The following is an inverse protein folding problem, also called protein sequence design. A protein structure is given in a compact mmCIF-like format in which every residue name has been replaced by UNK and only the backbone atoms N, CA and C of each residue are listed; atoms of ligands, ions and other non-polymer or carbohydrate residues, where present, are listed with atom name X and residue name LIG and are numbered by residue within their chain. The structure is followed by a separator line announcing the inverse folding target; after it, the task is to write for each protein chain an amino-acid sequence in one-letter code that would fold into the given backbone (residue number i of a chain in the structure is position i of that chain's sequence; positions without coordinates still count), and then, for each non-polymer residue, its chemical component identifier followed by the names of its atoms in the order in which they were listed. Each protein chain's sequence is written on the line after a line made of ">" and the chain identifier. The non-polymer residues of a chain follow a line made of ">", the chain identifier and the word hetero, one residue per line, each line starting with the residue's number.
data_IF_742058404281
#
_entry.id   IF_742058404281
#
_cell.length_a   1.000
_cell.length_b   1.000
_cell.length_c   1.000
_cell.angle_alpha   90.00
_cell.angle_beta   90.00
_cell.angle_gamma   90.00
#
_symmetry.space_group_name_H-M   'P 1'
#
loop_
_entity.id
_entity.type
_entity.pdbx_description
1 polymer ?
#
# COMPACT_ATOMS: atom_id res chain seq x y z
N UNK A 1 5.95 12.01 -1.00
CA UNK A 1 6.66 11.14 -1.88
C UNK A 1 6.07 10.15 -2.86
N UNK A 2 5.92 9.19 -1.51
CA UNK A 2 5.24 7.68 -2.57
C UNK A 2 3.31 8.20 -3.12
N UNK A 3 2.62 8.75 -2.44
CA UNK A 3 1.75 9.79 -2.72
C UNK A 3 2.03 10.00 -4.25
N UNK A 4 2.92 10.84 -4.48
CA UNK A 4 3.22 11.61 -5.59
C UNK A 4 3.72 10.89 -6.65
N UNK A 5 4.57 10.21 -6.66
CA UNK A 5 4.73 9.01 -7.22
C UNK A 5 3.50 7.92 -7.94
N UNK A 6 2.29 7.73 -7.01
CA UNK A 6 1.29 6.71 -7.44
C UNK A 6 0.36 7.46 -8.54
N UNK A 7 -0.13 9.01 -8.40
CA UNK A 7 -0.68 9.75 -8.89
C UNK A 7 -0.25 10.32 -9.93
N UNK A 8 1.06 9.70 -10.64
CA UNK A 8 1.36 10.09 -12.08
C UNK A 8 1.78 8.58 -12.71
N UNK A 9 1.36 7.37 -12.30
CA UNK A 9 1.59 6.52 -12.98
C UNK A 9 -0.25 6.25 -12.43
N UNK A 10 -1.20 6.17 -12.75
CA UNK A 10 -2.69 5.68 -12.60
C UNK A 10 -2.50 3.89 -13.05
N UNK A 11 -2.54 4.33 -14.83
CA UNK A 11 -2.76 2.59 -15.04
C UNK A 11 -1.97 1.40 -14.66
N UNK A 12 -0.56 1.91 -13.98
CA UNK A 12 0.25 0.77 -13.48
C UNK A 12 -0.17 0.82 -11.99
N UNK A 13 -0.73 1.66 -11.46
CA UNK A 13 -1.24 1.28 -9.86
C UNK A 13 -2.36 0.92 -10.02
N UNK A 14 -3.44 0.22 -11.36
CA UNK A 14 -4.84 -0.31 -10.99
C UNK A 14 -4.64 -1.88 -10.38
N UNK A 15 -3.21 -2.34 -10.72
CA UNK A 15 -3.14 -3.56 -10.32
C UNK A 15 -1.86 -3.93 -9.26
N UNK A 16 -2.38 -5.20 -8.72
CA UNK A 16 -1.33 -5.45 -7.63
C UNK A 16 -0.29 -5.46 -8.07
N UNK A 17 0.05 -6.25 -9.26
CA UNK A 17 1.25 -6.27 -10.40
C UNK A 17 2.07 -5.32 -10.50
N UNK A 18 1.10 -4.35 -10.70
CA UNK A 18 1.61 -2.89 -11.48
C UNK A 18 2.09 -2.44 -10.03
N UNK A 19 1.64 -2.30 -8.96
CA UNK A 19 2.46 -1.45 -7.67
C UNK A 19 3.62 -1.82 -7.48
N UNK A 20 3.62 -3.31 -7.26
CA UNK A 20 4.82 -4.39 -6.97
C UNK A 20 6.27 -3.90 -7.84
N UNK A 21 6.22 -3.60 -9.14
CA UNK A 21 6.77 -3.40 -10.17
C UNK A 21 7.11 -2.17 -10.15
N UNK A 22 6.26 -1.18 -9.62
CA UNK A 22 6.45 0.30 -9.52
C UNK A 22 7.38 0.90 -7.77
N UNK A 23 6.42 0.34 -7.13
CA UNK A 23 7.10 -0.42 -5.78
C UNK A 23 8.26 -0.74 -5.01
N UNK A 24 8.32 -2.19 -5.97
CA UNK A 24 8.91 -3.30 -5.20
C UNK A 24 8.04 -4.32 -3.92
N UNK A 25 8.49 -4.97 -3.66
CA UNK A 25 8.33 -6.35 -3.17
C UNK A 25 7.41 -5.56 -1.59
N UNK A 26 6.15 -5.71 -0.69
CA UNK A 26 5.84 -5.33 -0.18
C UNK A 26 6.30 -5.60 1.17
N UNK A 27 6.44 -4.24 1.66
CA UNK A 27 7.53 -4.17 2.84
C UNK A 27 6.63 -3.56 4.66
N UNK A 28 5.63 -4.17 4.24
CA UNK A 28 4.23 -4.60 5.90
C UNK A 28 3.29 -5.81 5.13
N UNK A 29 2.60 -5.75 6.53
CA UNK A 29 1.22 -6.40 5.98
C UNK A 29 -0.01 -6.77 6.78
N UNK A 30 -0.92 -6.33 5.63
CA UNK A 30 -2.36 -6.02 6.25
C UNK A 30 -3.47 -7.00 6.17
N UNK A 31 -4.17 -7.69 6.82
CA UNK A 31 -4.84 -8.74 7.06
C UNK A 31 -4.81 -9.94 6.07
N UNK A 32 -4.60 -10.01 4.91
CA UNK A 32 -4.60 -10.83 3.48
C UNK A 32 -3.38 -10.51 3.15
N UNK A 33 -2.79 -11.60 2.31
CA UNK A 33 -1.51 -11.75 1.92
C UNK A 33 -1.73 -11.06 0.25
N UNK A 34 -3.12 -10.96 -0.02
CA UNK A 34 -3.44 -10.06 -1.34
C UNK A 34 -3.54 -8.79 -1.10
N UNK A 35 -3.70 -8.18 -0.20
CA UNK A 35 -3.87 -6.64 -0.10
C UNK A 35 -2.16 -6.67 -0.06
N UNK A 36 -1.42 -5.10 -0.56
CA UNK A 36 0.01 -4.47 -0.89
C UNK A 36 -0.25 -3.53 0.66
N UNK A 37 0.85 -3.91 1.07
CA UNK A 37 1.09 -2.94 2.54
C UNK A 37 2.69 -2.59 2.51
N UNK A 38 2.65 -1.25 2.57
CA UNK A 38 3.88 -0.80 2.29
C UNK A 38 4.34 0.43 3.85
N UNK A 39 5.24 0.01 4.34
CA UNK A 39 5.39 0.85 5.79
C UNK A 39 6.16 2.21 5.42
N UNK A 40 5.38 3.40 5.85
CA UNK A 40 6.04 4.90 5.30
C UNK A 40 5.89 5.73 6.58
N UNK A 41 6.39 7.02 6.50
CA UNK A 41 6.69 7.87 7.58
C UNK A 41 7.20 7.39 8.79
N UNK A 42 7.21 8.24 9.83
CA UNK A 42 8.02 8.16 11.06
C UNK A 42 7.73 7.07 11.66
N UNK A 43 9.38 6.24 11.89
CA UNK A 43 9.18 5.80 12.99
C UNK A 43 8.39 5.48 14.56
N UNK A 44 8.68 5.99 14.74
CA UNK A 44 7.17 7.27 15.87
C UNK A 44 6.10 6.50 16.21
N UNK A 45 5.20 6.64 15.10
CA UNK A 45 3.72 5.87 14.79
C UNK A 45 4.20 3.80 14.77
N UNK A 46 3.03 3.63 15.92
CA UNK A 46 3.02 2.15 15.71
C UNK A 46 1.48 2.17 14.97
N UNK A 47 2.17 0.95 13.79
CA UNK A 47 0.67 0.25 13.07
C UNK A 47 0.35 -0.73 13.37
N UNK A 48 -0.15 -1.80 12.86
CA UNK A 48 -0.58 -3.12 13.76
C UNK A 48 0.08 -4.31 13.36
N UNK A 49 1.15 -3.80 12.99
CA UNK A 49 2.36 -4.57 12.36
C UNK A 49 3.45 -4.34 11.97
N UNK A 50 3.70 -2.91 12.37
CA UNK A 50 5.34 -2.00 12.17
C UNK A 50 5.51 -0.94 12.52
N UNK A 51 6.48 -0.29 12.70
CA UNK A 51 6.49 1.05 13.23
C UNK A 51 7.04 2.00 12.06
N UNK A 52 6.16 2.57 12.03
CA UNK A 52 5.36 3.51 10.89
C UNK A 52 4.41 3.53 10.22
N UNK A 53 3.30 4.58 9.72
CA UNK A 53 2.38 4.17 8.83
C UNK A 53 2.24 2.58 7.57
N UNK A 54 1.11 2.03 8.09
CA UNK A 54 1.13 1.45 6.80
C UNK A 54 0.36 1.68 5.54
N UNK A 55 0.79 2.07 4.32
CA UNK A 55 -0.32 2.25 3.06
C UNK A 55 -0.35 1.15 2.32
N UNK A 56 -1.95 0.97 2.54
CA UNK A 56 -2.80 -0.34 2.54
C UNK A 56 -3.18 -0.28 1.12
N UNK A 57 -3.15 -0.61 0.26
CA UNK A 57 -3.75 -0.94 -1.06
C UNK A 57 -4.80 -2.59 -0.71
N UNK A 58 -5.86 -2.35 -0.76
CA UNK A 58 -6.84 -3.33 -1.16
C UNK A 58 -6.73 -3.90 -2.57
N UNK A 59 -6.63 -5.12 -2.40
CA UNK A 59 -7.28 -6.23 -3.92
C UNK A 59 -7.89 -6.48 -3.88
N UNK A 60 -8.71 -6.11 -5.25
CA UNK A 60 -9.91 -7.54 -4.98
C UNK A 60 -9.15 -8.97 -5.49
N UNK A 61 -9.81 -9.68 -5.05
CA UNK A 61 -8.94 -11.19 -5.40
C UNK A 61 -9.19 -11.75 -6.11
N UNK A 62 -10.14 -11.67 -7.06
CA UNK A 62 -10.93 -12.27 -8.39
C UNK A 62 -10.03 -11.64 -9.60
N UNK A 63 -9.88 -10.07 -9.48
CA UNK A 63 -9.42 -9.56 -10.52
C UNK A 63 -7.79 -8.94 -10.84
N UNK A 64 -7.02 -9.02 -9.28
CA UNK A 64 -6.16 -8.07 -9.09
C UNK A 64 -6.05 -6.92 -8.66
N UNK A 65 -7.28 -6.75 -9.07
CA UNK A 65 -7.39 -4.67 -9.36
C UNK A 65 -7.39 -4.06 -7.92
N UNK A 66 -6.77 -2.92 -7.48
CA UNK A 66 -6.19 -2.16 -6.51
C UNK A 66 -8.00 -1.73 -6.46
N UNK A 67 -8.69 -1.73 -5.23
CA UNK A 67 -10.09 -1.14 -5.51
C UNK A 67 -10.12 0.08 -4.03
N UNK A 68 -9.55 -0.46 -3.64
CA UNK A 68 -8.75 1.56 -2.77
C UNK A 68 -7.40 1.49 -2.11
N UNK A 69 -6.94 2.51 -1.60
CA UNK A 69 -5.95 2.94 -0.88
C UNK A 69 -5.88 3.51 0.15
N UNK A 70 -5.48 3.22 1.52
CA UNK A 70 -5.27 3.66 2.91
C UNK A 70 -4.14 3.97 4.06
N UNK A 71 -4.25 4.45 4.63
CA UNK A 71 -3.17 4.94 5.75
C UNK A 71 -3.80 3.95 7.14
N UNK A 72 -2.46 3.30 7.80
CA UNK A 72 -3.37 2.19 8.80
C UNK A 72 -1.74 2.46 9.83
N UNK A 73 -1.90 3.35 11.00
CA UNK A 73 -3.84 4.33 11.51
C UNK A 73 -3.82 5.30 10.65
N UNK A 74 -5.19 5.39 10.44
CA UNK A 74 -5.74 6.52 9.86
C UNK A 74 -5.07 7.88 10.03
N UNK A 75 -4.82 8.88 8.95
CA UNK A 75 -3.64 10.19 9.17
C UNK A 75 -5.16 11.31 9.24
N UNK A 76 -4.95 11.67 10.24
CA UNK A 76 -5.55 13.15 10.44
C UNK A 76 -5.16 14.44 9.71
#
# INVERSE_FOLDING_TARGET
>A
MTASLIAQHPPVTQTAQGLRDLLGPPTGYFDYDENLAYVVGPTSIASKNAQGYLLVFMVDKASGKITSARFEPPVN
#
